data_IF_655438440329
#
_entry.id   IF_655438440329
#
_cell.length_a   1.000
_cell.length_b   1.000
_cell.length_c   1.000
_cell.angle_alpha   90.00
_cell.angle_beta   90.00
_cell.angle_gamma   90.00
#
_symmetry.space_group_name_H-M   'P 1'
#
loop_
_entity.id
_entity.type
_entity.pdbx_description
1 polymer ?
#
# COMPACT_ATOMS: atom_id res chain seq x y z
N UNK A 1 12.88 -1.54 54.97
CA UNK A 1 11.47 -1.71 54.69
C UNK A 1 10.96 -0.57 53.78
N UNK A 2 10.01 -0.92 52.97
CA UNK A 2 10.03 -1.78 52.16
C UNK A 2 9.02 -0.96 50.74
N UNK A 3 9.38 -0.36 49.47
CA UNK A 3 9.26 0.11 48.43
C UNK A 3 10.09 0.28 47.25
N UNK A 4 10.46 -1.11 46.87
CA UNK A 4 11.63 -1.40 45.88
C UNK A 4 10.56 -2.82 45.74
N UNK A 5 9.02 -2.64 44.62
CA UNK A 5 8.09 -3.47 44.31
C UNK A 5 7.45 -3.36 42.85
N UNK A 6 8.07 -2.96 41.93
CA UNK A 6 8.09 -3.18 40.48
C UNK A 6 8.95 -3.49 40.08
N UNK A 7 9.51 -5.38 40.06
CA UNK A 7 9.84 -5.86 39.08
C UNK A 7 8.24 -6.51 38.43
N UNK A 8 8.24 -6.14 37.19
CA UNK A 8 7.31 -6.05 35.99
C UNK A 8 7.86 -6.59 34.58
N UNK A 9 8.81 -6.86 34.63
CA UNK A 9 9.25 -7.68 33.25
C UNK A 9 8.67 -6.70 31.97
N UNK A 10 9.64 -5.66 31.82
CA UNK A 10 8.63 -5.29 30.22
C UNK A 10 8.87 -5.96 29.16
N UNK A 11 9.40 -7.38 28.97
CA UNK A 11 9.41 -8.37 28.30
C UNK A 11 7.97 -8.64 28.01
N UNK A 12 6.98 -8.92 29.45
CA UNK A 12 5.64 -9.51 29.18
C UNK A 12 5.02 -8.80 28.38
N UNK A 13 5.20 -7.45 28.34
CA UNK A 13 4.24 -6.55 27.57
C UNK A 13 4.25 -6.44 26.22
N UNK A 14 5.58 -6.97 25.45
CA UNK A 14 5.33 -7.96 24.03
C UNK A 14 5.02 -9.21 24.25
N UNK A 15 4.31 -9.91 25.32
CA UNK A 15 4.60 -11.41 24.52
C UNK A 15 2.64 -11.39 23.94
N UNK A 16 1.69 -10.53 24.46
CA UNK A 16 0.47 -9.78 24.23
C UNK A 16 0.19 -9.93 22.35
N UNK A 17 1.26 -9.36 21.73
CA UNK A 17 1.30 -9.25 20.05
C UNK A 17 1.88 -10.45 19.76
N UNK A 18 2.73 -11.13 20.35
CA UNK A 18 3.09 -12.38 19.99
C UNK A 18 1.70 -13.72 20.01
N UNK A 19 1.36 -13.58 21.27
CA UNK A 19 -0.52 -14.28 21.28
C UNK A 19 -0.90 -14.19 20.44
N UNK A 20 -1.40 -13.08 19.94
CA UNK A 20 -2.58 -12.62 19.40
C UNK A 20 -1.95 -12.92 17.60
N UNK A 21 -0.66 -12.98 17.25
CA UNK A 21 -0.28 -13.36 16.02
C UNK A 21 -0.66 -15.07 15.91
N UNK A 22 -1.08 -16.32 17.07
CA UNK A 22 -1.17 -17.42 17.13
C UNK A 22 -2.23 -17.82 17.02
N UNK A 23 -3.17 -16.89 18.01
CA UNK A 23 -4.61 -16.94 18.30
C UNK A 23 -5.46 -17.15 17.42
N UNK A 24 -5.45 -15.56 16.64
CA UNK A 24 -6.45 -15.16 16.28
C UNK A 24 -7.16 -15.93 14.96
N UNK A 25 -6.31 -16.39 14.14
CA UNK A 25 -7.02 -17.37 13.05
C UNK A 25 -7.85 -18.47 13.41
N UNK A 26 -7.00 -19.04 15.03
CA UNK A 26 -7.55 -20.18 15.73
C UNK A 26 -8.88 -19.76 16.05
N UNK A 27 -9.19 -18.76 16.91
CA UNK A 27 -10.02 -18.14 17.10
C UNK A 27 -11.35 -17.89 16.52
N UNK A 28 -11.05 -17.72 15.60
CA UNK A 28 -11.92 -17.03 13.69
C UNK A 28 -12.51 -18.06 13.32
N UNK A 29 -12.06 -19.58 13.31
CA UNK A 29 -12.22 -20.97 12.90
C UNK A 29 -12.81 -21.28 13.49
N UNK A 30 -12.67 -21.50 15.22
CA UNK A 30 -13.94 -22.39 16.06
C UNK A 30 -14.78 -20.94 16.37
N UNK A 31 -14.45 -20.09 16.22
CA UNK A 31 -15.87 -19.20 16.76
C UNK A 31 -16.71 -18.24 16.05
N UNK A 32 -16.24 -18.85 14.46
CA UNK A 32 -17.20 -18.94 13.45
C UNK A 32 -18.37 -20.27 13.14
N UNK A 33 -17.57 -21.44 13.52
CA UNK A 33 -18.22 -22.59 13.66
C UNK A 33 -19.11 -22.29 15.02
N UNK A 34 -18.85 -21.74 16.09
CA UNK A 34 -20.02 -21.42 17.41
C UNK A 34 -21.27 -20.47 16.44
N UNK A 35 -20.60 -19.04 15.82
CA UNK A 35 -21.51 -18.55 16.13
C UNK A 35 -22.72 -18.53 14.48
N UNK A 36 -22.45 -19.27 13.51
CA UNK A 36 -22.96 -19.47 11.74
C UNK A 36 -22.90 -20.51 11.96
N UNK A 37 -22.37 -21.96 12.17
CA UNK A 37 -22.14 -23.55 12.09
C UNK A 37 -21.78 -23.81 10.91
N UNK A 38 -20.81 -22.55 10.75
CA UNK A 38 -19.80 -23.03 9.51
C UNK A 38 -18.07 -22.51 9.83
N UNK A 39 -17.21 -22.91 9.86
CA UNK A 39 -16.04 -22.25 9.96
C UNK A 39 -15.73 -21.20 8.95
N UNK A 40 -15.78 -19.56 8.91
CA UNK A 40 -15.12 -18.57 8.48
C UNK A 40 -13.81 -19.06 7.67
N UNK A 41 -14.35 -18.69 5.82
CA UNK A 41 -13.18 -18.96 5.80
C UNK A 41 -11.95 -17.78 5.35
N UNK A 42 -10.66 -17.90 5.04
CA UNK A 42 -9.39 -16.74 5.09
C UNK A 42 -10.35 -16.05 4.16
N UNK A 43 -10.26 -16.32 2.92
CA UNK A 43 -10.99 -15.29 1.83
C UNK A 43 -12.27 -14.46 2.25
N UNK A 44 -13.36 -15.02 3.09
CA UNK A 44 -13.86 -14.11 3.84
C UNK A 44 -14.06 -12.90 4.78
N UNK A 45 -12.78 -13.99 5.21
CA UNK A 45 -12.40 -13.13 6.08
C UNK A 45 -11.16 -11.89 6.25
N UNK A 46 -10.43 -11.78 4.75
CA UNK A 46 -9.83 -10.92 4.19
C UNK A 46 -9.75 -9.30 4.01
N UNK A 47 -11.34 -8.89 4.50
CA UNK A 47 -11.55 -7.78 4.45
C UNK A 47 -11.54 -7.26 5.63
N UNK A 48 -11.12 -7.93 6.76
CA UNK A 48 -10.66 -7.57 8.16
C UNK A 48 -9.36 -7.24 8.37
N UNK A 49 -8.69 -7.42 7.42
CA UNK A 49 -6.99 -6.75 7.33
C UNK A 49 -6.79 -5.49 7.34
N UNK A 50 -7.65 -5.01 6.08
CA UNK A 50 -7.81 -3.48 6.28
C UNK A 50 -8.60 -2.73 7.23
N UNK A 51 -9.86 -3.55 7.05
CA UNK A 51 -10.87 -3.09 8.21
C UNK A 51 -9.93 -2.96 9.80
N UNK A 52 -9.60 -3.53 10.26
CA UNK A 52 -9.04 -3.71 11.91
C UNK A 52 -8.41 -2.31 11.95
N UNK A 53 -6.98 -2.25 11.36
CA UNK A 53 -6.71 -0.81 11.41
C UNK A 53 -7.25 0.52 11.01
N UNK A 54 -8.36 0.28 9.91
CA UNK A 54 -9.06 1.61 10.50
C UNK A 54 -10.33 1.72 11.12
N UNK A 55 -10.74 1.00 11.91
CA UNK A 55 -11.42 0.69 13.25
C UNK A 55 -10.50 1.40 14.31
N UNK A 56 -9.53 0.80 14.48
CA UNK A 56 -8.38 1.09 15.63
C UNK A 56 -7.89 2.47 15.51
N UNK A 57 -7.88 3.22 14.34
CA UNK A 57 -7.49 4.90 14.01
C UNK A 57 -8.45 5.83 15.07
N UNK A 58 -9.55 5.46 14.90
CA UNK A 58 -10.23 6.68 15.64
C UNK A 58 -10.70 6.21 17.14
N UNK A 59 -10.44 4.92 17.48
CA UNK A 59 -10.52 4.57 18.93
C UNK A 59 -8.99 5.18 19.57
N UNK A 60 -7.92 5.29 18.85
CA UNK A 60 -6.53 5.90 19.19
C UNK A 60 -6.61 7.31 19.34
N UNK A 61 -7.76 7.91 18.21
CA UNK A 61 -7.54 8.92 18.27
C UNK A 61 -7.97 9.62 19.06
N UNK A 62 -9.23 9.11 19.54
CA UNK A 62 -10.70 9.72 20.61
C UNK A 62 -10.06 9.73 21.72
N UNK A 63 -9.33 8.03 22.20
CA UNK A 63 -8.94 7.67 23.75
C UNK A 63 -7.65 8.50 23.81
N UNK A 64 -6.37 8.98 22.89
CA UNK A 64 -5.87 10.10 22.84
C UNK A 64 -6.17 11.34 23.55
N UNK A 65 -7.58 11.80 22.98
CA UNK A 65 -8.24 12.93 23.20
C UNK A 65 -8.41 13.31 24.69
N UNK A 66 -9.29 11.79 25.01
CA UNK A 66 -10.14 11.65 26.57
C UNK A 66 -8.78 12.05 27.54
N UNK A 67 -7.74 10.56 27.15
CA UNK A 67 -6.89 10.05 28.73
C UNK A 67 -5.38 10.60 28.64
N UNK A 68 -5.14 11.77 27.74
CA UNK A 68 -3.88 11.86 27.13
C UNK A 68 -3.24 12.72 28.42
N UNK A 69 -4.01 12.41 29.62
CA UNK A 69 -3.18 13.04 31.12
C UNK A 69 -2.90 12.02 32.02
N UNK A 70 -3.70 10.70 31.07
CA UNK A 70 -3.75 9.60 32.43
C UNK A 70 -2.62 8.71 32.49
N UNK A 71 -2.01 8.21 33.50
CA UNK A 71 -0.35 7.37 33.55
C UNK A 71 -1.22 6.39 32.75
N UNK A 72 -1.98 5.41 33.16
CA UNK A 72 -1.98 4.16 32.65
C UNK A 72 -2.45 4.71 31.18
N UNK A 73 -2.72 5.57 30.06
CA UNK A 73 -2.50 5.69 28.74
C UNK A 73 -0.89 6.07 28.09
N UNK A 74 -0.21 6.60 28.84
CA UNK A 74 0.66 6.55 28.67
C UNK A 74 1.93 5.38 28.83
N UNK A 75 2.02 4.57 30.06
CA UNK A 75 2.77 3.82 31.11
C UNK A 75 2.02 2.65 30.46
N UNK A 76 0.47 2.40 29.91
CA UNK A 76 0.33 1.04 29.96
C UNK A 76 -0.08 1.01 28.39
N UNK A 77 -0.42 2.08 27.45
CA UNK A 77 -0.79 1.68 26.69
C UNK A 77 0.01 2.19 25.54
N UNK A 78 1.16 2.86 25.76
CA UNK A 78 2.08 3.92 25.26
C UNK A 78 1.50 5.11 24.23
N UNK A 79 0.37 5.46 25.08
CA UNK A 79 -0.24 6.87 24.17
C UNK A 79 -0.86 5.38 22.92
N UNK A 80 -1.65 4.48 22.94
CA UNK A 80 -2.19 4.08 22.04
C UNK A 80 -1.47 2.77 21.11
N UNK A 81 -0.31 2.76 20.95
CA UNK A 81 0.63 1.87 20.58
C UNK A 81 0.64 0.37 20.74
N UNK A 82 0.35 0.70 21.82
CA UNK A 82 -0.08 -1.17 22.33
C UNK A 82 -1.36 -1.91 21.02
N UNK A 83 -2.22 -0.72 21.44
CA UNK A 83 -3.32 -1.06 20.47
C UNK A 83 -2.65 -0.85 19.17
N UNK A 84 -2.51 0.13 18.54
CA UNK A 84 -1.96 0.13 17.12
C UNK A 84 -1.00 -1.44 16.84
N UNK A 85 0.35 -1.75 17.48
CA UNK A 85 0.48 -3.27 17.25
C UNK A 85 -0.08 -4.42 17.71
N UNK A 86 -1.17 -4.56 18.42
CA UNK A 86 -2.05 -5.92 18.57
C UNK A 86 -2.79 -5.65 17.07
N UNK A 87 -3.75 -4.99 17.12
CA UNK A 87 -4.33 -4.44 15.34
C UNK A 87 -3.01 -4.68 14.26
N UNK A 88 -2.87 -4.62 14.29
CA UNK A 88 -1.15 -5.28 12.84
C UNK A 88 -1.15 -6.23 13.09
N UNK A 89 -0.71 -6.93 14.62
CA UNK A 89 -0.51 -8.53 14.53
C UNK A 89 -1.88 -9.09 14.38
N UNK A 90 -3.09 -8.60 14.66
CA UNK A 90 -4.28 -9.55 13.94
C UNK A 90 -4.40 -9.24 11.97
N UNK A 91 -3.97 -8.85 11.62
CA UNK A 91 -3.91 -7.73 10.40
C UNK A 91 -2.85 -8.83 10.01
N UNK A 92 -1.40 -8.63 10.33
CA UNK A 92 -0.62 -9.78 9.33
C UNK A 92 -0.65 -11.42 9.59
N UNK A 93 -1.27 -11.79 10.85
CA UNK A 93 -2.13 -13.56 10.97
C UNK A 93 -2.95 -13.73 10.19
N UNK A 94 -3.65 -12.39 9.55
CA UNK A 94 -5.01 -12.58 9.04
C UNK A 94 -4.24 -12.89 7.36
N UNK A 95 -3.40 -12.45 7.44
CA UNK A 95 -2.22 -12.06 5.78
C UNK A 95 -1.66 -13.34 5.38
N UNK A 96 -0.89 -14.20 6.71
CA UNK A 96 -0.06 -15.34 6.74
C UNK A 96 -1.65 -16.42 6.41
N UNK A 97 -2.28 -16.38 7.06
CA UNK A 97 -3.70 -17.33 6.88
C UNK A 97 -4.06 -17.55 5.83
N UNK A 98 -4.40 -16.52 5.19
CA UNK A 98 -4.62 -16.12 3.44
C UNK A 98 -3.98 -16.53 2.56
N UNK A 99 -2.40 -16.58 2.67
CA UNK A 99 -1.00 -16.99 2.23
C UNK A 99 -1.54 -18.48 2.39
N UNK A 100 -1.25 -19.01 3.31
CA UNK A 100 -1.73 -20.36 3.64
C UNK A 100 -2.85 -21.22 2.81
N UNK A 101 -4.01 -20.67 2.96
CA UNK A 101 -5.15 -21.04 2.23
C UNK A 101 -4.83 -21.05 0.79
N UNK A 102 -4.52 -19.90 0.14
CA UNK A 102 -4.00 -19.79 -1.13
C UNK A 102 -3.25 -20.71 -1.46
N UNK A 103 -2.11 -21.11 -1.17
CA UNK A 103 -1.14 -22.33 -1.82
C UNK A 103 -1.64 -23.63 -1.11
N UNK A 104 -2.15 -23.91 0.08
CA UNK A 104 -2.68 -25.28 0.29
C UNK A 104 -4.18 -25.44 -0.87
N UNK A 105 -5.22 -24.74 -1.11
CA UNK A 105 -6.20 -25.31 -1.30
C UNK A 105 -6.25 -25.66 -3.11
N UNK A 106 -5.03 -24.85 -3.63
CA UNK A 106 -4.87 -24.63 -5.30
C UNK A 106 -5.79 -24.03 -5.51
N UNK A 107 -5.46 -23.15 -6.63
CA UNK A 107 -6.14 -22.30 -7.66
C UNK A 107 -7.13 -23.52 -8.07
N UNK A 108 -8.66 -23.12 -8.27
CA UNK A 108 -9.68 -23.77 -9.25
C UNK A 108 -9.35 -23.26 -10.66
N UNK A 109 -9.96 -23.66 -11.59
CA UNK A 109 -10.13 -23.20 -12.58
C UNK A 109 -9.50 -21.53 -12.60
N UNK A 110 -9.56 -21.00 -11.65
CA UNK A 110 -9.69 -19.32 -12.03
C UNK A 110 -8.50 -18.88 -11.09
N UNK A 111 -7.29 -18.45 -11.69
CA UNK A 111 -5.75 -17.82 -11.24
C UNK A 111 -6.06 -17.18 -9.84
N UNK A 112 -7.26 -16.14 -9.77
CA UNK A 112 -7.28 -15.22 -8.60
C UNK A 112 -8.88 -15.57 -7.50
N UNK A 113 -8.66 -15.90 -6.29
CA UNK A 113 -9.70 -15.55 -5.69
C UNK A 113 -10.43 -13.94 -5.67
N UNK A 114 -11.76 -13.91 -5.66
CA UNK A 114 -12.77 -13.04 -5.58
C UNK A 114 -13.72 -12.84 -4.87
N UNK A 115 -13.91 -11.91 -3.78
CA UNK A 115 -15.43 -12.21 -2.77
C UNK A 115 -15.92 -10.88 -2.84
N UNK A 116 -16.77 -10.53 -3.44
CA UNK A 116 -17.86 -9.18 -3.23
C UNK A 116 -18.21 -9.03 -2.03
N UNK A 117 -18.20 -7.83 -1.22
CA UNK A 117 -18.83 -7.42 -0.22
C UNK A 117 -20.31 -7.12 -0.37
N UNK A 118 -20.07 -6.07 -0.77
CA UNK A 118 -21.24 -5.46 -1.28
C UNK A 118 -21.30 -3.89 -1.88
N UNK A 119 -22.46 -3.69 -2.97
CA UNK A 119 -22.50 -2.36 -3.68
C UNK A 119 -22.56 -1.41 -3.24
N UNK A 120 -21.72 -0.53 -3.58
CA UNK A 120 -21.06 0.71 -2.79
C UNK A 120 -21.86 1.43 -3.09
N UNK A 121 -22.14 2.24 -4.68
CA UNK A 121 -23.00 3.17 -5.32
C UNK A 121 -23.62 2.61 -6.66
N UNK A 122 -25.02 2.78 -6.88
CA UNK A 122 -25.56 2.14 -7.87
C UNK A 122 -26.72 3.44 -8.56
N UNK A 123 -26.57 3.33 -9.79
CA UNK A 123 -27.00 4.90 -10.43
C UNK A 123 -27.27 4.02 -11.34
N UNK A 124 -28.94 4.99 -12.21
CA UNK A 124 -29.60 4.40 -13.36
C UNK A 124 -29.04 5.29 -14.18
N UNK A 125 -28.77 4.82 -15.00
CA UNK A 125 -27.79 5.60 -16.33
C UNK A 125 -29.10 6.38 -17.48
N UNK A 126 -29.57 7.48 -17.78
CA UNK A 126 -30.15 7.75 -18.70
C UNK A 126 -30.17 7.65 -20.11
N UNK A 127 -30.27 6.62 -20.86
CA UNK A 127 -29.73 6.36 -22.43
C UNK A 127 -30.78 7.24 -22.97
N UNK A 128 -30.64 7.68 -24.44
CA UNK A 128 -31.61 8.34 -25.53
C UNK A 128 -30.83 7.47 -26.60
N UNK A 129 -32.61 6.60 -26.43
CA UNK A 129 -32.04 5.58 -28.00
C UNK A 129 -32.95 6.50 -29.32
N UNK A 130 -32.35 5.97 -30.36
CA UNK A 130 -32.45 6.91 -31.72
C UNK A 130 -33.59 7.34 -31.96
N UNK A 131 -34.51 7.09 -31.39
CA UNK A 131 -36.12 7.59 -31.85
C UNK A 131 -36.58 8.51 -30.80
N UNK A 132 -35.17 9.15 -29.66
CA UNK A 132 -35.29 10.05 -29.18
C UNK A 132 -36.32 9.65 -27.41
N UNK A 133 -36.69 7.96 -27.59
CA UNK A 133 -36.75 7.52 -25.75
C UNK A 133 -35.73 7.87 -24.87
N UNK A 134 -36.36 8.57 -23.98
CA UNK A 134 -34.88 8.29 -22.51
C UNK A 134 -35.65 6.97 -22.11
N UNK A 135 -34.32 5.76 -22.06
CA UNK A 135 -34.68 4.37 -21.82
C UNK A 135 -33.85 4.79 -20.19
N UNK A 136 -34.08 4.15 -19.23
CA UNK A 136 -33.02 3.71 -17.88
C UNK A 136 -32.09 2.25 -18.39
N UNK A 137 -30.98 2.24 -19.06
CA UNK A 137 -30.59 0.90 -19.34
C UNK A 137 -29.28 1.50 -18.18
N UNK A 138 -29.12 -0.11 -17.57
CA UNK A 138 -28.49 -0.72 -16.57
C UNK A 138 -28.16 -0.17 -15.53
N UNK A 139 -28.75 -0.74 -14.03
CA UNK A 139 -28.21 -0.56 -12.99
C UNK A 139 -26.27 -0.74 -13.11
N UNK A 140 -25.47 0.32 -12.85
CA UNK A 140 -24.41 0.35 -12.80
C UNK A 140 -23.84 0.31 -11.32
N UNK A 141 -23.28 -0.81 -10.82
CA UNK A 141 -23.00 -0.67 -9.58
C UNK A 141 -21.87 -1.05 -9.16
N UNK A 142 -20.97 0.44 -8.62
CA UNK A 142 -19.58 -0.01 -8.44
C UNK A 142 -19.17 -0.56 -6.97
N UNK A 143 -19.23 -2.08 -7.08
CA UNK A 143 -18.99 -2.81 -6.23
C UNK A 143 -17.95 -2.47 -5.03
N UNK A 144 -17.72 -2.86 -3.86
CA UNK A 144 -16.52 -3.15 -2.91
C UNK A 144 -16.32 -5.08 -2.82
N UNK A 145 -14.87 -5.34 -3.06
CA UNK A 145 -14.68 -6.79 -3.25
C UNK A 145 -13.46 -6.82 -2.38
N UNK A 146 -12.87 -7.90 -2.91
CA UNK A 146 -11.66 -8.45 -2.17
C UNK A 146 -10.76 -8.91 -3.51
N UNK A 147 -9.74 -8.61 -4.07
CA UNK A 147 -9.20 -9.39 -4.99
C UNK A 147 -7.84 -10.07 -4.46
N UNK A 148 -7.75 -11.18 -4.76
CA UNK A 148 -6.35 -12.14 -3.79
C UNK A 148 -5.57 -12.80 -5.28
N UNK A 149 -4.41 -13.29 -5.23
CA UNK A 149 -3.67 -13.19 -6.42
C UNK A 149 -2.18 -13.77 -6.16
N UNK A 150 -1.34 -14.46 -6.55
CA UNK A 150 -0.17 -14.34 -6.46
C UNK A 150 0.34 -12.26 -5.82
N UNK A 151 0.68 -12.01 -6.41
CA UNK A 151 0.72 -10.40 -6.69
C UNK A 151 0.28 -9.61 -5.42
N UNK A 152 -1.10 -9.21 -5.21
CA UNK A 152 -1.21 -9.24 -3.86
C UNK A 152 -0.99 -10.03 -2.60
N UNK A 153 -0.86 -11.38 -2.61
CA UNK A 153 0.00 -11.93 -1.48
C UNK A 153 0.98 -11.50 -0.87
N UNK A 154 2.21 -11.39 -2.05
CA UNK A 154 3.43 -11.42 -1.94
C UNK A 154 3.74 -9.52 -1.29
N UNK A 155 2.60 -8.90 -2.00
CA UNK A 155 2.86 -7.16 -1.65
C UNK A 155 2.18 -7.21 0.14
N UNK A 156 0.98 -8.44 0.44
CA UNK A 156 -0.19 -7.83 1.52
C UNK A 156 1.05 -8.41 2.88
N UNK A 157 1.44 -9.64 2.44
CA UNK A 157 2.62 -10.11 2.78
C UNK A 157 3.45 -9.23 3.53
N UNK A 158 4.31 -8.96 2.12
CA UNK A 158 5.50 -7.72 2.93
C UNK A 158 4.59 -6.66 3.07
N UNK A 159 3.42 -5.62 3.55
CA UNK A 159 3.08 -4.86 3.81
C UNK A 159 2.84 -5.31 5.17
N UNK A 160 1.96 -5.82 5.51
CA UNK A 160 1.58 -6.45 7.15
C UNK A 160 2.80 -6.34 7.81
N UNK A 161 3.97 -7.46 7.46
CA UNK A 161 5.29 -7.77 8.04
C UNK A 161 6.10 -6.52 8.45
N UNK A 162 5.91 -5.88 7.57
CA UNK A 162 7.05 -4.45 7.92
C UNK A 162 5.93 -3.60 8.31
N UNK A 163 4.46 -3.09 8.01
CA UNK A 163 3.85 -2.13 9.23
C UNK A 163 4.30 -2.52 10.61
N UNK A 164 4.00 -4.37 10.73
CA UNK A 164 4.18 -4.46 12.12
C UNK A 164 5.39 -4.35 13.09
N UNK A 165 6.22 -4.61 12.00
CA UNK A 165 7.68 -4.63 12.61
C UNK A 165 8.02 -2.86 13.24
N UNK A 166 7.97 -2.17 11.70
CA UNK A 166 7.87 -1.05 12.38
C UNK A 166 6.95 -0.39 13.56
N UNK A 167 5.72 -0.70 13.23
CA UNK A 167 4.81 -0.02 14.72
C UNK A 167 5.85 -0.92 16.16
N UNK A 168 6.43 -1.82 15.51
CA UNK A 168 7.30 -2.61 17.17
C UNK A 168 8.33 -1.44 17.31
N UNK A 169 9.00 -1.35 16.56
CA UNK A 169 10.02 -0.33 16.98
C UNK A 169 9.44 0.98 16.81
N UNK A 170 8.36 1.80 16.45
CA UNK A 170 8.08 2.70 16.79
C UNK A 170 7.86 2.62 18.50
N UNK A 171 7.18 1.95 19.02
CA UNK A 171 6.95 2.22 20.37
C UNK A 171 8.25 2.35 21.23
N UNK A 172 9.54 1.57 20.68
CA UNK A 172 10.84 2.00 21.54
C UNK A 172 11.11 3.54 20.90
N UNK A 173 10.77 3.79 19.67
CA UNK A 173 11.53 5.05 19.28
C UNK A 173 10.59 6.65 19.74
N UNK A 174 9.33 6.39 19.43
CA UNK A 174 8.35 7.42 19.78
C UNK A 174 8.47 8.04 21.12
N UNK A 175 8.31 7.07 22.29
CA UNK A 175 8.56 7.13 23.40
C UNK A 175 9.16 7.30 24.50
N UNK A 176 10.37 7.42 24.01
CA UNK A 176 11.55 7.85 25.07
C UNK A 176 12.00 9.30 24.26
N UNK A 177 11.83 10.14 23.53
CA UNK A 177 11.73 11.58 23.65
C UNK A 177 10.49 12.06 24.50
N UNK A 178 10.77 13.32 25.04
CA UNK A 178 10.16 14.23 26.26
C UNK A 178 9.08 15.08 25.24
N UNK A 179 9.82 15.32 23.93
CA UNK A 179 8.94 16.47 23.07
C UNK A 179 8.00 15.53 22.02
N UNK A 180 7.86 14.01 22.31
CA UNK A 180 6.59 13.22 22.01
C UNK A 180 5.93 12.88 23.04
N UNK A 181 5.56 13.06 24.25
CA UNK A 181 4.72 13.07 25.42
C UNK A 181 3.54 13.78 24.86
N UNK A 182 2.27 13.45 24.47
CA UNK A 182 0.94 13.72 24.67
C UNK A 182 0.27 13.96 23.48
N UNK A 183 1.06 13.61 22.66
CA UNK A 183 1.29 13.90 20.84
C UNK A 183 1.48 12.48 20.18
N UNK A 184 1.79 11.42 20.62
CA UNK A 184 1.67 10.06 20.40
C UNK A 184 1.04 9.14 20.09
N UNK A 185 -0.39 9.58 20.42
CA UNK A 185 -1.35 9.13 20.42
C UNK A 185 -2.02 9.71 18.49
N UNK A 186 -1.50 10.78 18.37
CA UNK A 186 -1.88 10.66 17.06
C UNK A 186 -1.24 10.15 15.93
N UNK A 187 0.60 10.15 16.39
CA UNK A 187 0.92 9.26 15.50
C UNK A 187 0.69 7.74 15.23
N UNK A 188 0.10 7.15 16.49
CA UNK A 188 -0.12 5.77 15.95
C UNK A 188 -1.72 5.85 15.14
N UNK A 189 -2.31 6.73 15.73
CA UNK A 189 -3.92 6.73 14.88
C UNK A 189 -3.19 6.92 13.20
N UNK A 190 -2.69 7.65 12.82
CA UNK A 190 -2.34 8.46 11.75
C UNK A 190 -1.22 7.07 10.88
N UNK A 191 -0.58 6.32 11.98
CA UNK A 191 0.43 5.05 11.71
C UNK A 191 -1.06 3.98 11.04
N UNK A 192 -1.61 3.42 11.78
CA UNK A 192 -2.77 2.53 11.74
C UNK A 192 -3.40 2.67 10.78
N UNK A 193 -4.12 3.89 10.27
CA UNK A 193 -5.08 4.99 8.67
C UNK A 193 -4.17 4.44 7.73
N UNK A 194 -2.94 5.05 7.84
CA UNK A 194 -1.48 4.90 6.51
C UNK A 194 -1.53 3.06 6.19
N UNK A 195 -0.92 2.36 7.31
CA UNK A 195 -1.25 0.69 7.21
C UNK A 195 -2.57 0.22 6.76
N UNK A 196 -3.68 0.57 6.79
CA UNK A 196 -5.25 0.30 6.31
C UNK A 196 -5.29 0.73 4.88
N UNK A 197 -5.18 1.90 4.59
CA UNK A 197 -4.36 2.25 3.28
C UNK A 197 -3.66 1.62 2.07
N UNK A 198 -2.41 1.06 2.84
CA UNK A 198 -1.76 -0.09 2.11
C UNK A 198 -2.47 -1.20 1.79
N UNK A 199 -2.97 -1.74 3.26
CA UNK A 199 -3.51 -3.26 3.31
C UNK A 199 -4.82 -3.38 2.20
N UNK A 200 -5.52 -2.33 2.08
CA UNK A 200 -7.04 -2.01 1.48
C UNK A 200 -6.68 -1.75 -0.14
N UNK A 201 -5.53 -1.41 -0.04
CA UNK A 201 -5.14 -0.96 -1.63
C UNK A 201 -4.85 -2.32 -2.47
N UNK A 202 -4.05 -3.03 -1.68
CA UNK A 202 -3.55 -3.99 -2.37
C UNK A 202 -4.68 -4.91 -2.70
N UNK A 203 -5.57 -5.25 -1.34
CA UNK A 203 -6.48 -6.44 -1.75
C UNK A 203 -7.84 -5.34 -2.54
N UNK A 204 -7.89 -4.74 -2.79
CA UNK A 204 -8.99 -3.94 -4.02
C UNK A 204 -9.13 -4.77 -5.10
N UNK A 205 -10.42 -4.86 -5.51
CA UNK A 205 -10.86 -5.65 -6.44
C UNK A 205 -11.14 -4.89 -7.79
N UNK A 206 -10.92 -3.25 -7.39
CA UNK A 206 -11.32 -2.41 -8.43
C UNK A 206 -10.22 -1.07 -8.40
N UNK A 207 -9.74 -0.83 -9.91
CA UNK A 207 -9.02 0.40 -10.17
C UNK A 207 -9.76 1.73 -8.88
N UNK A 208 -11.05 1.86 -9.13
CA UNK A 208 -11.42 3.12 -7.75
C UNK A 208 -11.01 2.85 -6.40
N UNK A 209 -11.18 1.68 -5.52
CA UNK A 209 -11.08 1.35 -4.40
C UNK A 209 -9.56 1.44 -4.24
N UNK A 210 -8.95 0.58 -5.21
CA UNK A 210 -7.44 1.10 -5.43
C UNK A 210 -7.06 2.34 -5.41
N UNK A 211 -7.64 3.85 -5.97
CA UNK A 211 -7.26 4.74 -5.67
C UNK A 211 -7.87 5.58 -4.29
N UNK A 212 -8.90 4.92 -3.71
CA UNK A 212 -9.36 5.54 -2.63
C UNK A 212 -8.47 5.62 -1.55
N UNK A 213 -7.60 4.51 -1.60
CA UNK A 213 -6.78 3.53 -0.58
C UNK A 213 -5.89 4.40 -0.36
N UNK A 214 -5.27 4.60 -2.00
CA UNK A 214 -4.30 5.17 -2.61
C UNK A 214 -4.34 7.12 -2.18
N UNK A 215 -5.48 7.07 -1.63
CA UNK A 215 -5.82 8.69 -0.85
C UNK A 215 -5.36 9.04 0.41
N UNK A 216 -5.81 7.74 0.70
CA UNK A 216 -6.07 7.86 2.37
C UNK A 216 -4.65 8.01 2.60
N UNK A 217 -3.85 7.16 1.87
CA UNK A 217 -2.23 6.59 2.27
C UNK A 217 -2.06 8.05 1.96
N UNK A 218 -2.26 8.33 0.95
CA UNK A 218 -1.78 10.07 0.71
C UNK A 218 -2.17 11.09 1.41
N UNK A 219 -3.09 11.20 2.10
CA UNK A 219 -3.20 12.20 3.11
C UNK A 219 -2.76 11.49 4.75
N UNK A 220 -2.57 10.27 4.96
CA UNK A 220 -1.67 10.01 6.06
C UNK A 220 -0.33 10.29 6.23
N UNK A 221 0.27 10.39 5.01
CA UNK A 221 1.80 10.47 4.64
C UNK A 221 2.13 12.17 4.70
N UNK A 222 1.10 12.99 4.69
CA UNK A 222 1.33 14.40 4.42
C UNK A 222 1.16 14.79 6.15
N UNK A 223 0.48 14.42 7.05
CA UNK A 223 0.02 14.31 8.48
C UNK A 223 1.47 13.51 8.97
N UNK A 224 1.64 12.46 8.30
CA UNK A 224 2.93 11.72 9.31
C UNK A 224 4.60 12.37 9.30
N UNK A 225 4.60 12.63 8.06
CA UNK A 225 5.55 13.93 7.44
C UNK A 225 5.81 15.22 8.19
N UNK A 226 4.26 15.44 8.27
CA UNK A 226 4.21 16.74 9.30
C UNK A 226 3.75 16.69 10.65
N UNK A 227 4.58 15.85 11.44
CA UNK A 227 4.30 15.27 12.67
C UNK A 227 4.74 16.16 13.28
N UNK A 228 6.14 16.59 13.42
CA UNK A 228 6.69 17.98 13.66
C UNK A 228 5.99 19.59 12.90
N UNK A 229 4.55 19.48 13.16
CA UNK A 229 4.17 20.98 12.34
C UNK A 229 4.91 22.15 12.94
N UNK A 230 4.97 22.26 14.30
CA UNK A 230 5.66 23.75 14.83
C UNK A 230 7.33 23.48 14.31
N UNK A 231 7.84 22.83 13.26
CA UNK A 231 9.10 22.74 12.66
C UNK A 231 8.33 24.02 11.42
N UNK A 232 9.17 24.84 10.70
CA UNK A 232 8.73 25.21 9.68
C UNK A 232 9.34 24.31 8.15
N UNK A 233 10.63 23.38 8.67
CA UNK A 233 11.03 22.78 7.48
C UNK A 233 10.07 21.48 7.37
N UNK A 234 9.71 21.11 8.53
CA UNK A 234 8.66 19.67 8.21
C UNK A 234 7.55 19.95 7.86
N UNK A 235 6.69 21.45 8.08
CA UNK A 235 5.53 21.95 7.53
C UNK A 235 5.45 21.94 5.95
N UNK A 236 6.75 22.67 5.72
CA UNK A 236 7.09 22.86 4.04
C UNK A 236 7.03 21.85 3.75
N UNK A 237 8.04 20.67 3.95
CA UNK A 237 8.58 18.94 3.50
C UNK A 237 6.85 18.07 3.36
N UNK A 238 6.02 18.44 4.37
CA UNK A 238 4.71 17.48 4.45
C UNK A 238 3.84 17.94 3.01
N UNK A 239 4.12 19.65 2.91
CA UNK A 239 2.83 20.28 1.82
C UNK A 239 3.90 20.15 0.64
N UNK A 240 4.74 19.93 0.52
CA UNK A 240 6.06 19.64 -0.84
C UNK A 240 5.62 18.04 -1.52
N UNK A 241 5.39 17.05 -0.15
CA UNK A 241 5.30 15.82 -0.43
C UNK A 241 3.59 15.72 -0.89
N UNK A 242 2.72 16.29 -0.18
CA UNK A 242 1.20 15.92 -0.78
C UNK A 242 0.87 16.52 -1.91
N UNK A 243 1.47 18.15 -2.31
CA UNK A 243 1.48 18.42 -3.64
C UNK A 243 2.12 17.81 -4.93
N UNK A 244 3.40 17.31 -4.38
CA UNK A 244 4.06 16.73 -5.76
C UNK A 244 3.35 15.65 -6.08
N UNK A 245 2.45 14.69 -4.62
CA UNK A 245 1.51 13.29 -5.44
C UNK A 245 0.42 13.77 -5.70
N UNK A 246 0.12 14.55 -5.41
CA UNK A 246 -1.37 15.50 -5.55
C UNK A 246 -1.18 15.24 -7.30
N UNK A 247 0.05 16.00 -7.82
CA UNK A 247 -0.19 16.16 -9.31
C UNK A 247 -0.51 14.77 -9.88
N UNK A 248 0.23 13.53 -9.75
CA UNK A 248 0.33 12.00 -9.98
C UNK A 248 -0.68 11.49 -9.66
N UNK A 249 -1.43 11.73 -8.73
CA UNK A 249 -3.34 11.01 -7.82
C UNK A 249 -4.31 11.78 -9.24
N UNK A 250 -4.09 13.03 -9.64
CA UNK A 250 -4.51 13.89 -10.93
C UNK A 250 -4.62 12.93 -12.16
N UNK A 251 -3.04 12.75 -12.94
CA UNK A 251 -3.23 12.00 -14.18
C UNK A 251 -4.07 10.58 -13.59
N UNK A 252 -3.63 9.94 -12.49
CA UNK A 252 -3.84 8.76 -12.10
C UNK A 252 -5.75 8.92 -12.23
N UNK A 253 -6.16 9.40 -11.52
CA UNK A 253 -7.76 9.79 -11.83
C UNK A 253 -8.44 10.08 -13.46
N UNK A 254 -7.54 10.97 -13.83
CA UNK A 254 -8.18 10.90 -15.36
C UNK A 254 -8.00 9.71 -16.13
N UNK A 255 -6.78 8.73 -15.92
CA UNK A 255 -6.66 7.50 -16.64
C UNK A 255 -8.03 6.20 -15.90
N UNK A 256 -8.57 6.71 -14.59
CA UNK A 256 -9.37 5.96 -13.93
C UNK A 256 -10.38 6.31 -15.40
N UNK A 257 -10.61 7.76 -15.05
CA UNK A 257 -11.89 8.28 -16.35
C UNK A 257 -11.86 7.51 -17.71
N UNK A 258 -10.82 7.46 -17.96
CA UNK A 258 -10.62 6.83 -19.42
C UNK A 258 -10.72 5.36 -19.64
N UNK A 259 -10.44 4.55 -18.26
CA UNK A 259 -10.85 2.84 -18.25
C UNK A 259 -12.14 3.37 -18.21
N UNK A 260 -13.08 3.46 -17.43
CA UNK A 260 -14.39 3.81 -17.09
C UNK A 260 -15.14 3.77 -18.73
N UNK A 261 -14.79 4.85 -19.15
CA UNK A 261 -15.51 5.35 -20.81
C UNK A 261 -15.07 4.01 -21.64
N UNK A 262 -14.09 3.23 -21.92
CA UNK A 262 -13.40 2.39 -22.56
C UNK A 262 -14.23 0.50 -22.02
N UNK A 263 -14.43 0.50 -21.12
CA UNK A 263 -14.81 -0.72 -20.36
C UNK A 263 -16.58 -0.57 -19.41
N UNK A 264 -16.82 0.76 -18.91
CA UNK A 264 -17.66 0.45 -18.86
C UNK A 264 -17.93 0.07 -16.52
N UNK A 265 -16.67 -0.10 -16.45
CA UNK A 265 -16.93 -0.42 -15.31
C UNK A 265 -15.41 -0.33 -14.88
N UNK A 266 -14.70 -0.43 -13.50
CA UNK A 266 -13.74 -0.46 -12.82
C UNK A 266 -13.08 -1.39 -11.85
N UNK A 267 -13.63 -2.70 -12.59
CA UNK A 267 -13.45 -3.61 -11.33
C UNK A 267 -12.73 -4.75 -12.37
N UNK A 268 -12.20 -4.79 -11.86
CA UNK A 268 -10.79 -5.99 -11.96
C UNK A 268 -11.47 -7.70 -12.63
N UNK A 269 -12.62 -7.67 -12.49
CA UNK A 269 -13.49 -9.00 -13.08
C UNK A 269 -13.80 -8.77 -13.99
N UNK A 270 -14.09 -7.05 -14.52
CA UNK A 270 -14.62 -6.76 -15.98
C UNK A 270 -13.72 -6.69 -16.63
N UNK A 271 -12.79 -5.96 -16.24
CA UNK A 271 -11.33 -4.92 -17.38
C UNK A 271 -10.89 -6.15 -17.86
N UNK A 272 -10.19 -7.49 -16.66
CA UNK A 272 -8.95 -8.49 -16.97
C UNK A 272 -10.23 -9.37 -17.91
N UNK A 273 -11.33 -9.76 -18.00
CA UNK A 273 -12.28 -11.18 -18.07
C UNK A 273 -12.57 -10.92 -19.39
N UNK A 274 -12.39 -9.96 -19.85
CA UNK A 274 -12.14 -9.37 -21.84
C UNK A 274 -11.48 -7.99 -21.83
N UNK A 275 -10.72 -7.90 -22.40
CA UNK A 275 -10.04 -6.37 -22.77
C UNK A 275 -10.17 -6.22 -23.39
N UNK A 276 -10.83 -7.05 -24.33
CA UNK A 276 -11.36 -6.33 -25.70
C UNK A 276 -12.73 -6.07 -25.99
N UNK A 277 -14.05 -6.45 -25.37
CA UNK A 277 -15.30 -6.55 -25.39
C UNK A 277 -15.91 -6.38 -26.75
N UNK A 278 -15.72 -8.00 -27.79
CA UNK A 278 -15.97 -7.67 -28.76
C UNK A 278 -14.92 -6.85 -30.17
N UNK A 279 -14.12 -6.85 -29.92
CA UNK A 279 -12.85 -6.13 -30.63
C UNK A 279 -12.55 -4.45 -30.62
N UNK A 280 -13.35 -3.97 -29.52
CA UNK A 280 -14.40 -2.63 -30.18
C UNK A 280 -13.26 -1.19 -29.47
N UNK A 281 -12.12 -1.59 -28.15
CA UNK A 281 -11.04 -1.47 -27.51
C UNK A 281 -10.64 -0.50 -28.25
N UNK A 282 -10.29 0.78 -28.18
CA UNK A 282 -9.32 1.93 -28.83
C UNK A 282 -7.85 1.77 -28.31
N UNK A 283 -7.59 1.59 -29.32
CA UNK A 283 -5.69 1.42 -28.72
C UNK A 283 -5.36 2.62 -28.20
N UNK A 284 -5.26 3.47 -29.04
CA UNK A 284 -4.85 4.80 -28.58
C UNK A 284 -5.58 5.52 -27.41
N UNK A 285 -7.12 4.99 -26.97
CA UNK A 285 -7.66 6.08 -25.60
C UNK A 285 -6.81 4.62 -24.38
N UNK A 286 -6.69 3.51 -24.85
CA UNK A 286 -6.01 2.69 -23.68
C UNK A 286 -4.74 3.21 -23.58
N UNK A 287 -3.68 3.37 -24.64
CA UNK A 287 -2.30 4.13 -24.66
C UNK A 287 -2.15 5.28 -23.33
N UNK A 288 -3.66 6.46 -23.60
CA UNK A 288 -3.24 7.21 -23.10
C UNK A 288 -3.73 7.28 -21.50
N UNK A 289 -5.01 6.02 -21.45
CA UNK A 289 -4.81 5.21 -19.67
C UNK A 289 -4.33 5.20 -19.66
N UNK A 290 -3.09 4.18 -20.02
CA UNK A 290 -2.04 3.09 -19.43
C UNK A 290 -0.77 4.55 -18.80
N UNK A 291 -0.39 5.49 -19.59
CA UNK A 291 0.58 6.79 -19.58
C UNK A 291 0.21 7.34 -18.42
N UNK A 292 -1.15 7.59 -18.24
CA UNK A 292 -2.03 8.59 -16.89
C UNK A 292 -2.11 7.72 -15.66
N UNK A 293 -2.18 6.13 -15.79
CA UNK A 293 -2.38 5.68 -14.77
C UNK A 293 -0.69 5.78 -14.31
N UNK A 294 0.49 5.63 -15.11
CA UNK A 294 1.81 5.97 -14.76
C UNK A 294 2.36 6.85 -14.46
N UNK A 295 1.59 7.90 -14.52
CA UNK A 295 2.27 9.53 -13.84
C UNK A 295 1.41 9.10 -12.57
N UNK A 296 0.57 8.59 -12.51
CA UNK A 296 0.51 8.16 -11.09
C UNK A 296 1.47 7.72 -10.24
N UNK A 297 1.97 6.45 -10.83
CA UNK A 297 2.88 5.71 -9.90
C UNK A 297 4.22 6.51 -9.91
N UNK A 298 4.38 7.19 -11.16
CA UNK A 298 5.75 8.28 -11.18
C UNK A 298 5.33 9.29 -9.61
N UNK A 299 4.39 9.76 -9.64
CA UNK A 299 4.20 10.50 -8.36
C UNK A 299 4.33 9.77 -7.05
N UNK A 300 3.59 8.36 -7.00
CA UNK A 300 4.21 8.27 -5.51
C UNK A 300 4.94 7.40 -5.50
N UNK A 301 5.83 7.07 -6.09
CA UNK A 301 7.27 6.21 -6.35
C UNK A 301 8.40 6.92 -6.10
N UNK A 302 8.02 8.34 -6.15
CA UNK A 302 9.23 9.66 -5.95
C UNK A 302 9.94 9.04 -7.30
N UNK A 303 9.66 8.67 -8.90
CA UNK A 303 10.17 8.38 -9.94
C UNK A 303 10.39 10.07 -10.87
N UNK A 304 11.51 10.26 -11.41
CA UNK A 304 11.94 11.52 -12.64
C UNK A 304 10.36 11.53 -13.44
N UNK A 305 10.04 13.26 -13.09
CA UNK A 305 10.05 14.31 -12.42
C UNK A 305 9.36 14.33 -11.40
N UNK A 306 8.85 13.43 -10.86
CA UNK A 306 7.78 13.84 -9.45
C UNK A 306 8.69 13.47 -8.48
N UNK A 307 9.89 13.33 -8.40
CA UNK A 307 10.86 12.71 -7.17
C UNK A 307 11.11 13.77 -6.52
N UNK A 308 10.69 14.85 -6.13
CA UNK A 308 11.51 15.96 -5.52
C UNK A 308 11.14 15.98 -3.56
N UNK A 309 9.96 15.47 -3.31
CA UNK A 309 9.28 15.42 -2.12
C UNK A 309 10.13 14.09 -1.53
N UNK A 310 10.64 13.42 -1.80
CA UNK A 310 10.97 12.23 -1.39
C UNK A 310 11.80 12.11 0.42
N UNK A 311 13.43 13.00 -0.95
CA UNK A 311 14.88 13.18 0.28
C UNK A 311 14.20 14.65 1.65
N UNK A 312 12.47 15.43 1.04
CA UNK A 312 12.57 15.95 2.09
C UNK A 312 11.26 15.12 3.07
N UNK A 313 10.62 14.42 2.97
CA UNK A 313 9.91 13.57 3.75
C UNK A 313 10.69 13.31 4.76
N UNK A 314 12.28 13.04 4.70
CA UNK A 314 13.13 12.99 6.11
C UNK A 314 13.10 13.84 7.11
N UNK A 315 12.16 14.87 7.35
CA UNK A 315 11.71 15.67 8.03
C UNK A 315 11.12 14.64 9.35
N UNK A 316 10.26 13.57 8.61
CA UNK A 316 9.33 13.25 9.38
C UNK A 316 10.16 12.01 10.26
N UNK A 317 9.42 11.54 11.92
CA UNK A 317 9.91 10.68 12.60
C UNK A 317 10.74 9.31 12.14
N UNK A 318 11.95 8.57 12.34
CA UNK A 318 12.44 8.18 11.22
C UNK A 318 11.68 6.96 11.15
N UNK A 319 10.59 5.96 12.17
CA UNK A 319 9.49 4.92 11.78
C UNK A 319 8.15 5.41 10.59
N UNK A 320 8.44 6.89 10.70
CA UNK A 320 7.82 6.82 9.45
C UNK A 320 8.32 6.94 8.31
N UNK A 321 9.99 7.36 8.19
CA UNK A 321 10.68 7.29 7.06
C UNK A 321 11.11 5.20 6.48
N UNK A 322 10.85 4.53 7.64
CA UNK A 322 10.80 3.06 7.47
C UNK A 322 9.57 2.77 6.68
N UNK A 323 8.93 3.16 7.59
CA UNK A 323 7.39 2.82 6.88
C UNK A 323 6.77 2.80 5.63
N UNK A 324 7.08 4.68 4.72
CA UNK A 324 6.80 5.18 3.83
C UNK A 324 7.86 4.47 2.76
N UNK A 325 9.22 3.89 2.88
CA UNK A 325 10.14 4.09 2.01
C UNK A 325 10.17 2.22 1.69
N UNK A 326 9.43 1.49 2.77
CA UNK A 326 10.20 0.14 3.10
C UNK A 326 8.56 -1.07 2.70
N UNK A 327 7.48 -0.31 3.30
CA UNK A 327 6.15 -0.94 3.48
C UNK A 327 4.95 -0.74 2.59
N UNK A 328 5.16 0.53 1.96
CA UNK A 328 3.75 1.24 1.53
C UNK A 328 3.79 2.16 0.45
N UNK A 329 3.81 3.42 0.65
CA UNK A 329 3.78 4.29 -0.22
C UNK A 329 4.56 4.47 -2.07
N UNK A 330 5.42 4.20 -1.57
CA UNK A 330 6.74 4.32 -3.04
C UNK A 330 6.51 2.63 -3.22
N UNK A 331 5.80 1.41 -2.58
CA UNK A 331 5.32 0.45 -3.26
C UNK A 331 4.27 0.79 -4.32
N UNK A 332 3.16 1.28 -3.86
CA UNK A 332 1.96 1.50 -4.33
C UNK A 332 2.30 1.98 -6.06
N UNK A 333 3.21 2.67 -6.51
CA UNK A 333 3.21 2.84 -7.98
C UNK A 333 3.76 1.67 -8.45
N UNK A 334 4.57 0.74 -8.11
CA UNK A 334 5.18 -0.58 -8.11
C UNK A 334 3.95 -1.45 -8.76
N UNK A 335 3.21 -1.39 -7.51
CA UNK A 335 1.50 -2.20 -7.32
C UNK A 335 0.83 -2.00 -8.66
N UNK A 336 0.85 -0.31 -9.10
CA UNK A 336 -0.24 -0.28 -9.84
C UNK A 336 0.50 -0.67 -11.00
N UNK A 337 1.55 -0.39 -11.31
CA UNK A 337 2.20 -1.07 -12.50
C UNK A 337 2.64 -2.19 -13.01
N UNK A 338 3.15 -2.95 -12.05
CA UNK A 338 2.34 -4.66 -12.36
C UNK A 338 1.06 -5.03 -11.91
N UNK A 339 0.22 -4.29 -11.81
CA UNK A 339 -1.27 -4.17 -11.89
C UNK A 339 -1.78 -4.06 -13.32
N UNK A 340 -1.07 -3.45 -13.61
CA UNK A 340 -1.34 -3.29 -15.63
C UNK A 340 -0.73 -4.28 -16.51
N UNK A 341 -0.04 -5.36 -16.17
CA UNK A 341 0.58 -6.53 -17.01
C UNK A 341 -0.73 -6.75 -18.26
N UNK A 342 -2.10 -7.36 -17.49
CA UNK A 342 -2.86 -8.00 -18.54
C UNK A 342 -3.01 -6.83 -19.48
N UNK A 343 -2.92 -5.91 -19.65
CA UNK A 343 -3.27 -4.56 -20.67
C UNK A 343 -2.21 -5.12 -21.79
N UNK A 344 -0.91 -5.18 -21.39
CA UNK A 344 -0.08 -5.84 -21.86
C UNK A 344 0.73 -7.15 -22.42
N UNK A 345 -0.04 -8.15 -21.94
CA UNK A 345 0.10 -9.45 -22.14
C UNK A 345 -0.78 -10.33 -23.14
N UNK A 346 -0.31 -10.29 -24.54
CA UNK A 346 -0.67 -10.10 -25.74
C UNK A 346 -1.13 -11.93 -25.93
N UNK A 347 0.12 -13.10 -25.47
CA UNK A 347 -0.34 -14.11 -26.19
C UNK A 347 -0.39 -15.22 -25.24
N UNK A 348 -0.60 -14.86 -24.11
CA UNK A 348 -0.69 -16.06 -22.47
C UNK A 348 -1.84 -16.07 -22.43
N UNK A 349 -2.65 -14.95 -22.16
CA UNK A 349 -4.20 -15.23 -21.67
C UNK A 349 -4.88 -14.47 -22.91
N UNK A 350 -4.47 -14.26 -24.26
CA UNK A 350 -5.12 -13.69 -25.51
C UNK A 350 -5.88 -12.67 -25.04
N UNK A 351 -5.74 -11.60 -24.18
CA UNK A 351 -6.37 -10.56 -23.66
C UNK A 351 -5.91 -9.37 -23.99
N UNK A 352 -4.18 -8.66 -23.98
CA UNK A 352 -3.76 -7.72 -24.04
C UNK A 352 -3.96 -7.08 -25.25
N UNK A 353 -3.57 -5.95 -25.30
CA UNK A 353 -3.65 -4.61 -26.87
C UNK A 353 -2.73 -4.22 -27.55
N UNK A 354 -2.18 -4.99 -28.20
CA UNK A 354 -1.36 -4.69 -29.50
C UNK A 354 -0.89 -3.19 -28.93
N UNK A 355 0.69 -2.64 -29.49
CA UNK A 355 0.81 -1.45 -29.61
C UNK A 355 0.88 -0.54 -28.34
N UNK A 356 1.03 -1.20 -26.96
CA UNK A 356 1.22 -0.85 -25.83
C UNK A 356 2.93 -0.54 -25.93
N UNK A 357 3.88 -1.22 -26.42
CA UNK A 357 5.37 -1.27 -26.06
C UNK A 357 5.96 -0.45 -25.64
N UNK A 358 5.82 1.31 -26.82
CA UNK A 358 5.72 2.75 -26.06
C UNK A 358 5.63 3.32 -24.73
N UNK A 359 4.59 2.82 -24.17
CA UNK A 359 4.38 2.85 -23.20
C UNK A 359 4.98 2.07 -22.26
N UNK A 360 5.61 0.84 -22.43
CA UNK A 360 6.28 -0.03 -21.68
C UNK A 360 7.90 0.91 -22.17
N UNK A 361 8.14 0.93 -22.79
CA UNK A 361 9.65 1.31 -22.87
C UNK A 361 10.04 2.85 -22.39
N UNK A 362 8.55 3.89 -21.89
CA UNK A 362 8.81 5.02 -21.22
C UNK A 362 8.63 4.19 -19.99
N UNK A 363 8.05 3.86 -19.45
CA UNK A 363 8.11 3.20 -17.88
C UNK A 363 9.75 2.87 -17.68
N UNK A 364 10.12 1.91 -18.49
CA UNK A 364 11.88 1.17 -18.49
C UNK A 364 12.54 2.43 -18.48
N UNK A 365 12.63 3.72 -19.85
CA UNK A 365 13.26 4.58 -19.45
C UNK A 365 13.14 5.91 -18.03
N UNK A 366 11.68 6.07 -17.80
CA UNK A 366 11.63 6.76 -16.55
C UNK A 366 12.61 6.19 -15.43
N UNK A 367 12.26 4.58 -15.35
CA UNK A 367 13.04 3.65 -13.85
C UNK A 367 14.91 3.79 -14.80
N UNK A 368 14.97 3.46 -15.58
CA UNK A 368 16.62 3.48 -15.89
C UNK A 368 17.59 5.55 -15.39
N UNK A 369 16.41 6.25 -16.09
CA UNK A 369 17.29 7.95 -15.82
C UNK A 369 16.78 8.06 -13.94
N UNK A 370 15.80 7.37 -13.77
CA UNK A 370 15.68 7.79 -12.02
C UNK A 370 16.67 7.52 -11.01
N UNK A 371 17.37 5.99 -11.18
CA UNK A 371 17.98 4.72 -11.18
C UNK A 371 19.64 5.47 -10.68
N UNK A 372 20.01 5.90 -12.07
CA UNK A 372 21.40 6.72 -12.73
C UNK A 372 21.54 7.96 -11.46
N UNK A 373 20.44 8.87 -12.23
CA UNK A 373 20.10 10.24 -11.33
C UNK A 373 20.20 10.01 -9.80
N UNK A 374 19.28 9.56 -9.05
CA UNK A 374 19.42 8.69 -7.97
C UNK A 374 20.35 8.77 -7.06
N UNK A 375 21.40 7.17 -7.39
CA UNK A 375 22.71 6.99 -7.19
C UNK A 375 23.76 7.92 -7.62
N UNK A 376 23.78 8.85 -8.21
CA UNK A 376 24.73 10.20 -8.28
C UNK A 376 23.96 11.00 -6.89
N UNK A 377 23.10 11.52 -6.83
CA UNK A 377 22.84 12.27 -5.65
C UNK A 377 23.35 11.54 -4.08
N UNK A 378 22.79 10.47 -4.42
CA UNK A 378 23.14 9.86 -2.79
C UNK A 378 24.63 9.80 -2.72
N UNK A 379 25.51 9.56 -3.71
CA UNK A 379 26.85 10.18 -3.06
C UNK A 379 27.34 11.03 -2.44
N UNK A 380 26.74 12.19 -2.99
CA UNK A 380 26.84 13.75 -2.18
C UNK A 380 26.26 14.32 -1.25
N UNK A 381 25.13 13.40 -0.72
CA UNK A 381 24.49 13.50 0.43
C UNK A 381 25.31 13.21 1.85
N UNK A 382 25.05 14.96 2.87
CA UNK A 382 25.93 14.12 4.22
C UNK A 382 24.87 13.88 4.76
N UNK A 383 23.85 13.67 5.14
CA UNK A 383 22.69 12.97 5.92
C UNK A 383 22.14 11.85 5.69
N UNK A 384 22.25 10.80 6.38
CA UNK A 384 22.29 9.38 6.49
C UNK A 384 20.78 8.91 6.10
N UNK A 385 19.62 9.75 6.33
CA UNK A 385 18.06 9.47 6.05
C UNK A 385 18.23 9.65 4.48
N UNK A 386 18.70 11.03 4.12
CA UNK A 386 18.60 11.24 2.81
C UNK A 386 19.46 10.52 2.02
N UNK A 387 20.57 9.61 2.49
CA UNK A 387 21.13 8.96 1.41
C UNK A 387 20.50 7.66 1.69
N UNK A 388 19.80 7.59 2.21
CA UNK A 388 18.86 6.09 2.05
C UNK A 388 17.29 6.54 1.51
N UNK A 389 17.22 7.39 1.44
CA UNK A 389 16.19 8.11 0.70
C UNK A 389 16.38 8.28 -0.62
N UNK A 390 17.91 8.24 -1.12
CA UNK A 390 17.90 8.47 -2.86
C UNK A 390 18.60 6.90 -2.86
N UNK A 391 18.90 6.41 -2.06
CA UNK A 391 19.35 5.04 -2.20
C UNK A 391 17.66 4.04 -2.20
N UNK A 392 16.86 4.24 -2.13
CA UNK A 392 15.61 3.70 -2.31
C UNK A 392 15.03 4.05 -3.32
N UNK A 393 14.93 5.46 -3.52
CA UNK A 393 14.58 6.47 -5.22
C UNK A 393 15.22 5.58 -6.40
N UNK A 394 16.69 4.97 -5.89
CA UNK A 394 17.33 4.56 -7.02
C UNK A 394 17.12 2.79 -7.12
N UNK A 395 17.18 2.23 -6.26
CA UNK A 395 16.61 0.86 -6.11
C UNK A 395 14.68 0.71 -6.49
N UNK A 396 13.80 1.72 -6.29
CA UNK A 396 12.12 1.21 -6.62
C UNK A 396 12.82 1.72 -8.16
N UNK A 397 13.63 2.80 -9.23
CA UNK A 397 13.61 2.85 -9.97
C UNK A 397 14.04 1.67 -11.13
N UNK A 398 14.93 0.87 -10.79
CA UNK A 398 15.64 -0.54 -10.59
C UNK A 398 14.29 -1.48 -11.29
N UNK A 399 13.18 -1.38 -10.36
CA UNK A 399 12.15 -2.00 -10.36
C UNK A 399 11.05 -1.68 -11.60
N UNK A 400 10.91 -0.36 -11.79
CA UNK A 400 10.70 0.20 -12.83
C UNK A 400 10.57 -0.08 -14.52
N UNK A 401 12.45 -0.09 -14.05
CA UNK A 401 12.68 -0.47 -15.40
C UNK A 401 12.86 -1.72 -15.46
N UNK A 402 12.91 -2.97 -14.76
CA UNK A 402 12.26 -4.25 -14.98
C UNK A 402 10.94 -4.44 -15.79
N UNK A 403 10.14 -3.68 -14.48
CA UNK A 403 8.52 -4.31 -14.64
C UNK A 403 8.26 -3.57 -16.25
N UNK A 404 8.92 -2.53 -16.69
CA UNK A 404 9.16 -1.68 -18.07
C UNK A 404 9.64 -2.76 -19.23
N UNK A 405 10.51 -3.24 -18.70
CA UNK A 405 10.71 -4.55 -19.70
C UNK A 405 10.40 -5.15 -19.99
N UNK A 406 9.26 -6.23 -18.54
CA UNK A 406 8.46 -6.85 -19.02
C UNK A 406 7.63 -6.69 -19.39
N UNK A 407 6.70 -5.59 -19.70
CA UNK A 407 5.77 -5.52 -20.22
C UNK A 407 5.91 -4.98 -21.55
N UNK A 408 7.17 -4.47 -21.89
CA UNK A 408 7.66 -4.72 -23.41
C UNK A 408 7.63 -6.04 -24.31
N UNK A 409 8.23 -6.91 -22.90
CA UNK A 409 8.26 -7.89 -23.62
C UNK A 409 7.22 -9.05 -23.87
N UNK A 410 6.32 -8.41 -23.01
CA UNK A 410 4.40 -9.28 -22.74
C UNK A 410 3.55 -8.32 -24.40
N UNK A 411 4.44 -7.41 -24.39
CA UNK A 411 3.70 -6.42 -26.14
C UNK A 411 4.05 -7.28 -27.12
N UNK A 412 5.54 -7.65 -27.20
CA UNK A 412 6.51 -7.93 -28.52
C UNK A 412 6.44 -10.02 -28.20
N UNK A 413 5.55 -10.22 -27.77
CA UNK A 413 5.31 -11.91 -27.85
C UNK A 413 6.72 -12.79 -26.97
N UNK A 414 7.37 -12.34 -26.13
CA UNK A 414 8.29 -12.57 -25.57
C UNK A 414 8.05 -13.51 -24.22
N UNK A 415 6.91 -13.73 -24.32
CA UNK A 415 6.42 -14.24 -23.18
C UNK A 415 7.25 -14.99 -21.61
N UNK A 416 7.96 -16.01 -22.01
CA UNK A 416 8.86 -17.06 -20.93
C UNK A 416 9.54 -15.69 -20.13
N UNK A 417 10.38 -14.63 -21.36
CA UNK A 417 11.61 -13.56 -20.61
C UNK A 417 10.76 -12.54 -20.05
N UNK A 418 9.66 -12.14 -20.00
CA UNK A 418 8.53 -11.27 -19.88
C UNK A 418 8.15 -11.59 -18.28
N UNK A 419 8.12 -12.81 -17.77
CA UNK A 419 7.52 -13.51 -16.81
C UNK A 419 8.84 -13.50 -16.26
N UNK A 420 10.13 -13.77 -16.55
CA UNK A 420 10.99 -13.85 -15.63
C UNK A 420 11.65 -12.32 -15.39
N UNK A 421 11.47 -11.44 -16.19
CA UNK A 421 11.84 -10.09 -15.75
C UNK A 421 10.76 -9.32 -14.56
N UNK A 422 9.38 -9.88 -14.66
CA UNK A 422 8.24 -9.41 -13.68
C UNK A 422 8.49 -10.28 -12.58
N UNK A 423 9.02 -11.39 -12.48
CA UNK A 423 9.29 -12.42 -11.32
C UNK A 423 10.64 -11.63 -10.56
N UNK A 424 11.45 -11.38 -11.40
CA UNK A 424 12.86 -10.62 -11.02
C UNK A 424 13.02 -9.14 -10.05
N UNK A 425 11.72 -8.33 -10.93
CA UNK A 425 11.33 -7.06 -10.45
C UNK A 425 10.10 -7.43 -9.23
N UNK A 426 9.33 -8.15 -9.03
CA UNK A 426 8.92 -9.06 -7.68
C UNK A 426 9.68 -9.06 -6.52
N UNK A 427 10.55 -9.98 -6.83
CA UNK A 427 11.72 -10.46 -6.22
C UNK A 427 12.33 -8.90 -5.65
N UNK A 428 13.01 -8.22 -6.71
CA UNK A 428 13.80 -6.73 -6.08
C UNK A 428 12.86 -6.37 -5.36
N UNK A 429 11.35 -6.23 -5.39
CA UNK A 429 10.39 -5.52 -4.64
C UNK A 429 10.64 -5.95 -2.76
N UNK A 430 10.65 -7.47 -3.00
CA UNK A 430 10.82 -8.23 -1.54
C UNK A 430 11.93 -7.66 -0.92
N UNK A 431 12.87 -8.14 -1.62
CA UNK A 431 14.26 -7.64 -1.31
C UNK A 431 14.45 -6.02 -0.54
N UNK A 432 13.97 -4.78 -1.76
CA UNK A 432 14.23 -3.91 -0.99
C UNK A 432 13.36 -3.60 0.04
N UNK A 433 12.24 -3.83 0.24
CA UNK A 433 11.27 -3.63 1.10
C UNK A 433 11.83 -3.97 2.29
N UNK A 434 12.71 -5.37 2.35
CA UNK A 434 12.91 -5.90 3.80
C UNK A 434 14.14 -5.40 4.15
N UNK A 435 15.23 -5.32 3.31
CA UNK A 435 16.26 -4.61 3.26
C UNK A 435 16.82 -3.15 4.19
N UNK A 436 15.14 -2.14 3.41
CA UNK A 436 15.21 -0.90 3.57
C UNK A 436 14.23 -0.64 4.88
N UNK A 437 13.25 -1.21 5.21
CA UNK A 437 13.11 -1.51 6.34
C UNK A 437 14.07 -1.49 7.74
N UNK A 438 14.68 -2.64 7.32
CA UNK A 438 15.96 -2.51 7.94
C UNK A 438 16.97 -1.25 8.31
N UNK A 439 17.51 -0.99 7.60
CA UNK A 439 18.45 0.06 7.25
C UNK A 439 17.58 1.40 7.23
N UNK A 440 16.54 1.66 7.82
CA UNK A 440 15.69 2.77 8.27
C UNK A 440 15.61 2.97 9.92
N UNK A 441 15.27 1.84 10.49
CA UNK A 441 15.02 0.95 11.49
C UNK A 441 16.99 1.30 12.31
N UNK A 442 17.53 0.63 11.52
CA UNK A 442 18.84 0.67 12.19
C UNK A 442 19.26 2.18 12.24
N UNK A 443 19.48 3.18 11.12
CA UNK A 443 19.83 4.17 10.84
C UNK A 443 18.91 5.73 12.44
N UNK A 444 17.70 4.90 12.87
CA UNK A 444 17.04 5.24 13.94
C UNK A 444 17.68 4.68 14.86
N UNK A 445 18.16 3.98 15.39
CA UNK A 445 18.83 3.70 16.60
C UNK A 445 20.28 4.60 16.73
N UNK A 446 20.58 4.15 15.89
CA UNK A 446 21.65 5.07 15.20
C UNK A 446 21.88 7.35 15.67
N UNK A 447 20.83 7.28 15.09
CA UNK A 447 20.74 8.35 15.64
C UNK A 447 20.26 8.83 17.10
N UNK A 448 19.65 7.66 17.21
CA UNK A 448 18.39 8.19 18.93
C UNK A 448 19.94 7.76 20.02
N UNK A 449 20.97 6.88 19.88
CA UNK A 449 21.97 6.70 20.57
C UNK A 449 23.27 8.09 20.38
N UNK A 450 23.43 9.04 19.20
CA UNK A 450 24.32 10.00 19.32
C UNK A 450 23.34 10.91 19.21
N UNK A 451 22.29 10.95 20.65
CA UNK A 451 21.85 12.46 20.57
C UNK A 451 21.62 13.39 20.00
N UNK A 452 20.67 13.35 18.80
CA UNK A 452 21.17 14.41 17.51
C UNK A 452 22.21 14.61 16.51
#
# INVERSE_FOLDING_TARGET
>A
MEQMGESKNPEMKFLIPIGLLLLFPFMRIYGGEFARGSPFDALESAFLIPLIPLLIFPIIAILGQVYNKEDWWKERFKEGGMIAICGLAIALSLSVWLAIQFFTQGTGDEDALRWNLFNWISFDVLGQTADGTVTMEQDIALGVGIWVDPLSLMLLFVAAFLCFLICWFSLGYMNTDPINEGRNHRFYAEFVLFSAGMLGMVLADSFLWLFVFWEIMGLCSYLLIGFYYERPSAAYAAKKAFLTTRVGDVFLLIGLLILYDLYGSLDYAVIFGDPSIGGTVDAGMLKWAMLMLFIGAVGKSAQFPLHVWLPDAMEGPTPVSALIHAATMVNAGLYLVARMVPFFDVTAHGHGVEGLGDVAIIIAWTGGITACMAAMIAFVQNDIKKVLAYSTMSQLAYIFTGLGVSLWLFNNDHHHAAVIAFGASMFHLFNHAMAKGMLFMASGSFIHEMHH
#
